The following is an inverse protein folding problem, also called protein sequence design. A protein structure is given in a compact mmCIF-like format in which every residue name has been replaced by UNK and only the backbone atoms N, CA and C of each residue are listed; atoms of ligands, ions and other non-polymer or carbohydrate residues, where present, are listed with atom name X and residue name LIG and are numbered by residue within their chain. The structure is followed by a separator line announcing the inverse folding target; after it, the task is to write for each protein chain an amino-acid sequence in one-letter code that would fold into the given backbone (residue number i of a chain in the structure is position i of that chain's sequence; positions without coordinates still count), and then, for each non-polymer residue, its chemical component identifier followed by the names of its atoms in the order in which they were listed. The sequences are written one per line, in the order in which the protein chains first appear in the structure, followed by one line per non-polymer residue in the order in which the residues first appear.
data_IF_965122278432
#
_entry.id   IF_965122278432
#
_cell.length_a   1.000
_cell.length_b   1.000
_cell.length_c   1.000
_cell.angle_alpha   90.00
_cell.angle_beta   90.00
_cell.angle_gamma   90.00
#
_symmetry.space_group_name_H-M   'P 1'
#
loop_
_entity.id
_entity.type
_entity.pdbx_description
1 polymer ?
#
# COMPACT_ATOMS: atom_id res chain seq x y z
N UNK A 1 -20.34 3.12 -6.95
CA UNK A 1 -19.38 2.86 -8.23
C UNK A 1 -19.92 4.54 -8.62
N UNK A 2 -18.88 4.85 -9.50
CA UNK A 2 -19.52 5.81 -9.97
C UNK A 2 -19.89 6.01 -11.47
N UNK A 3 -21.00 6.07 -11.52
CA UNK A 3 -21.94 5.54 -12.90
C UNK A 3 -21.60 6.64 -14.01
N UNK A 4 -21.30 6.02 -15.10
CA UNK A 4 -20.68 6.80 -16.27
C UNK A 4 -21.59 7.77 -16.75
N UNK A 5 -22.35 8.00 -16.37
CA UNK A 5 -23.33 9.32 -16.59
C UNK A 5 -23.07 10.82 -15.74
N UNK A 6 -22.37 10.10 -14.68
CA UNK A 6 -21.90 11.59 -13.39
C UNK A 6 -20.71 11.80 -13.55
N UNK A 7 -19.95 12.88 -14.24
CA UNK A 7 -19.09 13.64 -14.46
C UNK A 7 -18.41 14.63 -13.18
N UNK A 8 -17.88 14.59 -12.28
CA UNK A 8 -18.03 15.47 -11.16
C UNK A 8 -17.17 16.26 -11.55
N UNK A 9 -17.58 17.74 -11.39
CA UNK A 9 -16.56 18.40 -12.20
C UNK A 9 -15.16 18.73 -10.98
N UNK A 10 -14.22 18.39 -11.23
CA UNK A 10 -12.96 18.40 -11.11
C UNK A 10 -12.39 19.80 -10.66
N UNK A 11 -11.77 19.92 -8.86
CA UNK A 11 -11.09 21.37 -8.97
C UNK A 11 -9.83 20.74 -9.24
N UNK A 12 -8.91 21.71 -9.16
CA UNK A 12 -7.50 21.41 -8.71
C UNK A 12 -6.59 20.46 -8.39
N UNK A 13 -7.38 20.73 -6.58
CA UNK A 13 -7.39 19.88 -5.87
C UNK A 13 -7.31 18.89 -5.65
N UNK A 14 -8.69 18.29 -6.56
CA UNK A 14 -9.01 16.92 -6.90
C UNK A 14 -8.24 16.09 -7.19
N UNK A 15 -7.69 17.07 -8.72
CA UNK A 15 -6.69 16.44 -9.86
C UNK A 15 -5.28 15.68 -8.44
N UNK A 16 -4.86 17.06 -7.92
CA UNK A 16 -3.40 16.89 -7.33
C UNK A 16 -3.47 15.58 -6.19
N UNK A 17 -4.84 15.71 -5.64
CA UNK A 17 -5.01 14.25 -4.80
C UNK A 17 -5.23 12.98 -5.16
N UNK A 18 -5.88 12.93 -6.45
CA UNK A 18 -5.97 11.88 -6.89
C UNK A 18 -4.59 11.67 -7.52
N UNK A 19 -3.88 12.57 -8.11
CA UNK A 19 -2.82 11.87 -8.39
C UNK A 19 -1.80 11.58 -7.55
N UNK A 20 -1.33 12.15 -6.48
CA UNK A 20 -1.01 11.79 -5.35
C UNK A 20 -1.53 9.91 -4.67
N UNK A 21 -2.61 10.07 -4.58
CA UNK A 21 -2.92 8.58 -4.56
C UNK A 21 -2.45 7.59 -5.24
N UNK A 22 -2.53 7.94 -7.05
CA UNK A 22 -2.02 7.12 -7.65
C UNK A 22 -0.79 6.97 -7.41
N UNK A 23 0.16 7.87 -7.12
CA UNK A 23 2.04 7.86 -7.02
C UNK A 23 2.36 7.14 -5.93
N UNK A 24 1.32 7.28 -4.69
CA UNK A 24 1.80 6.50 -3.77
C UNK A 24 1.17 4.71 -3.65
N UNK A 25 0.24 4.84 -4.29
CA UNK A 25 0.37 3.04 -4.87
C UNK A 25 1.25 2.73 -5.61
N UNK A 26 1.79 3.36 -6.96
CA UNK A 26 3.02 2.71 -7.85
C UNK A 26 3.88 2.90 -6.89
N UNK A 27 4.02 4.17 -5.89
CA UNK A 27 5.41 3.72 -5.41
C UNK A 27 5.94 2.36 -4.34
N UNK A 28 4.58 2.13 -3.69
CA UNK A 28 4.27 0.91 -3.09
C UNK A 28 4.65 -0.64 -4.07
N UNK A 29 3.50 -0.49 -4.93
CA UNK A 29 3.85 -1.44 -5.57
C UNK A 29 5.37 -1.77 -6.54
N UNK A 30 6.23 -0.85 -6.75
CA UNK A 30 6.90 -0.64 -7.67
C UNK A 30 8.17 -1.37 -6.67
N UNK A 31 8.16 -0.75 -5.09
CA UNK A 31 9.17 -1.27 -4.14
C UNK A 31 8.84 -2.63 -3.72
N UNK A 32 7.25 -3.06 -3.61
CA UNK A 32 7.64 -4.56 -3.24
C UNK A 32 8.12 -5.38 -4.63
N UNK A 33 7.80 -5.34 -5.77
CA UNK A 33 8.46 -5.34 -7.08
C UNK A 33 9.93 -5.82 -7.07
N UNK A 34 10.31 -4.72 -6.82
CA UNK A 34 11.53 -4.87 -6.83
C UNK A 34 12.25 -5.37 -5.93
N UNK A 35 12.22 -5.40 -4.65
CA UNK A 35 12.63 -6.02 -3.42
C UNK A 35 12.28 -7.42 -3.13
N UNK A 36 11.16 -7.77 -4.23
CA UNK A 36 10.90 -9.48 -4.24
C UNK A 36 11.66 -10.10 -4.93
N UNK A 37 11.54 -9.09 -6.29
CA UNK A 37 13.04 -9.25 -7.06
C UNK A 37 14.26 -9.83 -6.81
N UNK A 38 15.13 -8.97 -6.08
CA UNK A 38 16.84 -8.60 -5.81
C UNK A 38 16.64 -9.72 -4.79
N UNK A 39 15.47 -10.24 -3.93
CA UNK A 39 15.67 -11.20 -2.88
C UNK A 39 15.48 -12.40 -3.32
N UNK A 40 14.87 -12.78 -4.71
CA UNK A 40 15.39 -14.06 -5.21
C UNK A 40 15.84 -14.25 -5.96
N UNK A 41 16.71 -13.38 -6.59
CA UNK A 41 18.12 -13.13 -7.35
C UNK A 41 19.22 -13.17 -6.70
N UNK A 42 19.12 -12.77 -5.79
CA UNK A 42 20.70 -12.24 -4.84
C UNK A 42 21.10 -10.97 -4.62
N UNK A 43 20.26 -10.12 -5.48
CA UNK A 43 21.11 -9.11 -6.08
C UNK A 43 20.43 -7.96 -4.84
N UNK A 44 21.14 -6.28 -4.70
CA UNK A 44 20.46 -5.65 -3.73
C UNK A 44 20.41 -4.22 -4.56
N UNK A 45 19.60 -3.84 -4.81
CA UNK A 45 18.77 -2.69 -5.32
C UNK A 45 18.18 -1.85 -4.04
N UNK A 46 17.16 -1.82 -3.81
CA UNK A 46 16.47 -1.03 -3.06
C UNK A 46 17.30 -1.53 -1.26
N UNK A 47 17.48 -2.75 -1.41
CA UNK A 47 17.96 -3.43 0.12
C UNK A 47 17.42 -2.53 1.56
N UNK A 48 18.01 -2.08 2.11
CA UNK A 48 17.70 -1.40 3.94
C UNK A 48 16.78 -0.45 3.03
N UNK A 49 16.58 0.38 2.47
CA UNK A 49 15.77 1.51 1.41
C UNK A 49 13.97 0.87 1.06
N UNK A 50 13.98 -0.47 1.10
CA UNK A 50 12.94 -1.16 0.50
C UNK A 50 11.68 -0.66 1.74
N UNK A 51 11.58 -0.72 2.86
CA UNK A 51 10.77 -0.50 3.80
C UNK A 51 10.13 1.07 3.91
N UNK A 52 11.64 2.48 4.02
CA UNK A 52 10.93 3.74 4.14
C UNK A 52 10.46 4.13 2.94
N UNK A 53 10.92 3.37 1.63
CA UNK A 53 9.81 3.74 -0.19
C UNK A 53 8.14 3.16 0.24
N UNK A 54 8.81 1.96 0.34
CA UNK A 54 7.26 1.24 0.18
C UNK A 54 6.44 1.85 1.83
N UNK A 55 6.82 2.34 2.94
CA UNK A 55 6.22 3.23 4.09
C UNK A 55 5.82 4.31 3.71
N UNK A 56 6.60 4.88 2.65
CA UNK A 56 6.11 6.32 1.93
C UNK A 56 5.32 6.18 0.81
N UNK A 57 5.44 4.93 -0.10
CA UNK A 57 3.71 4.97 -0.86
C UNK A 57 2.34 4.73 -0.05
N UNK A 58 2.34 3.86 1.07
CA UNK A 58 1.29 3.80 1.38
C UNK A 58 0.87 4.53 2.32
N UNK A 59 1.62 5.85 3.02
CA UNK A 59 1.18 6.74 3.75
C UNK A 59 0.78 7.76 2.71
N UNK A 60 1.80 8.24 1.38
CA UNK A 60 0.82 9.21 0.48
C UNK A 60 -0.08 8.60 -0.08
N UNK A 61 -0.21 7.42 -0.19
CA UNK A 61 -1.77 6.64 -0.47
C UNK A 61 -3.31 7.21 0.35
N UNK A 62 -2.50 6.77 1.46
CA UNK A 62 -3.48 6.61 2.56
C UNK A 62 -4.69 8.30 3.02
N UNK A 63 -3.17 8.98 2.73
CA UNK A 63 -3.37 10.54 3.16
C UNK A 63 -4.28 11.08 2.15
N UNK A 64 -4.65 10.57 0.93
CA UNK A 64 -5.15 10.95 -0.54
C UNK A 64 -6.50 9.84 -0.81
N UNK A 65 -6.52 9.19 -0.29
CA UNK A 65 -7.77 7.97 -0.74
C UNK A 65 -8.78 8.68 -0.55
N UNK A 66 -9.97 8.27 -1.31
CA UNK A 66 -11.18 8.95 -1.14
C UNK A 66 -12.40 7.82 -1.30
N UNK A 67 -12.70 7.79 -0.10
CA UNK A 67 -13.92 7.14 0.29
C UNK A 67 -15.14 7.88 1.15
N UNK A 68 -16.07 7.29 0.48
CA UNK A 68 -17.66 7.90 0.75
C UNK A 68 -17.34 7.88 2.79
N UNK A 69 -17.81 6.93 3.17
CA UNK A 69 -17.74 6.24 4.65
C UNK A 69 -16.39 7.53 5.40
N UNK A 70 -16.53 8.22 6.51
CA UNK A 70 -15.72 9.06 7.10
C UNK A 70 -14.72 7.84 7.80
N UNK A 71 -15.43 6.63 8.52
CA UNK A 71 -15.10 6.08 9.09
C UNK A 71 -13.43 4.69 8.48
N UNK A 72 -13.85 4.22 7.40
CA UNK A 72 -13.10 3.89 6.52
C UNK A 72 -12.02 5.17 5.95
N UNK A 73 -12.47 6.35 5.51
CA UNK A 73 -11.23 7.25 5.23
C UNK A 73 -10.28 7.59 6.10
N UNK A 74 -10.56 7.38 7.16
CA UNK A 74 -9.91 7.77 8.69
C UNK A 74 -8.87 6.20 9.15
N UNK A 75 -9.64 5.35 8.73
CA UNK A 75 -8.83 4.05 9.29
C UNK A 75 -7.36 3.81 8.60
N UNK A 76 -6.71 4.32 7.27
CA UNK A 76 -6.15 4.03 6.49
C UNK A 76 -5.41 4.91 6.80
N UNK A 77 -5.22 6.31 7.00
CA UNK A 77 -3.96 6.97 7.57
C UNK A 77 -3.93 6.84 9.03
N UNK A 78 -4.58 6.31 9.62
CA UNK A 78 -4.17 6.23 11.04
C UNK A 78 -3.86 4.37 11.69
N UNK A 79 -3.97 3.17 10.25
CA UNK A 79 -2.84 2.50 10.32
C UNK A 79 -1.43 2.60 9.36
N UNK A 80 -1.38 3.45 8.79
CA UNK A 80 0.14 3.92 8.59
C UNK A 80 0.87 5.27 9.55
N UNK A 81 0.13 5.45 10.20
CA UNK A 81 0.32 6.13 11.31
C UNK A 81 1.31 5.27 12.93
N UNK A 82 0.27 4.45 12.92
CA UNK A 82 1.10 3.50 13.88
C UNK A 82 2.13 2.34 13.21
N UNK A 83 2.11 2.29 11.82
CA UNK A 83 3.56 2.03 11.36
C UNK A 83 4.40 2.71 11.23
N UNK A 84 4.18 4.10 11.05
CA UNK A 84 5.37 4.96 11.45
C UNK A 84 5.72 5.04 13.01
N UNK A 85 5.03 5.16 13.65
CA UNK A 85 5.38 5.20 15.36
C UNK A 85 6.21 4.35 15.60
N UNK A 86 5.99 3.21 15.17
CA UNK A 86 6.51 1.82 15.37
C UNK A 86 8.05 1.60 14.70
N UNK A 87 8.37 2.29 14.07
CA UNK A 87 9.15 2.66 12.87
C UNK A 87 10.14 3.52 13.10
N UNK A 88 9.83 4.57 13.98
CA UNK A 88 10.59 5.68 14.52
C UNK A 88 11.10 4.99 15.60
N UNK A 89 10.59 4.50 16.51
CA UNK A 89 11.20 3.64 17.90
C UNK A 89 12.29 2.64 17.29
N UNK A 90 11.84 1.97 16.09
CA UNK A 90 12.79 0.75 15.76
C UNK A 90 14.25 1.55 15.36
N UNK A 91 14.10 2.87 14.26
CA UNK A 91 15.12 3.36 14.03
C UNK A 91 16.14 4.17 15.41
N UNK A 92 15.44 4.36 16.44
CA UNK A 92 16.21 4.96 17.77
C UNK A 92 16.80 3.69 18.50
N UNK A 93 16.39 2.36 18.44
CA UNK A 93 16.81 1.23 18.79
C UNK A 93 18.12 0.65 17.80
N UNK A 94 17.90 0.88 16.89
CA UNK A 94 19.24 0.54 16.41
C UNK A 94 20.18 0.25 16.52
N UNK A 95 21.08 -0.42 16.49
CA UNK A 95 22.47 -0.97 17.42
C UNK A 95 21.93 -1.08 18.03
N UNK A 96 21.21 -0.99 19.19
CA UNK A 96 21.72 -1.31 20.18
C UNK A 96 20.42 -1.93 21.33
N UNK A 97 19.17 -2.36 20.51
CA UNK A 97 18.52 -4.10 21.04
C UNK A 97 18.55 -4.51 19.52
N UNK A 98 18.53 -6.27 19.67
CA UNK A 98 17.58 -6.88 19.08
C UNK A 98 16.10 -6.63 18.39
N UNK A 99 15.42 -5.75 19.70
CA UNK A 99 13.74 -5.36 19.46
C UNK A 99 13.78 -4.32 17.98
N UNK A 100 15.10 -3.67 17.38
CA UNK A 100 14.61 -3.02 16.57
C UNK A 100 14.39 -3.46 15.41
N UNK A 101 14.96 -4.74 15.08
CA UNK A 101 14.49 -5.75 13.65
C UNK A 101 13.25 -5.95 14.17
N UNK A 102 12.67 -6.99 14.86
CA UNK A 102 11.28 -6.89 15.10
C UNK A 102 10.62 -5.67 15.27
N UNK A 103 10.81 -4.88 15.97
CA UNK A 103 9.58 -3.35 15.72
C UNK A 103 9.49 -2.99 14.27
N UNK A 104 10.33 -3.03 13.72
CA UNK A 104 11.03 -3.00 12.15
C UNK A 104 10.02 -3.65 10.89
N UNK A 105 10.13 -4.72 11.34
CA UNK A 105 9.32 -6.04 10.48
C UNK A 105 7.95 -5.80 11.30
N UNK A 106 7.32 -5.30 12.40
CA UNK A 106 6.38 -5.18 13.08
C UNK A 106 5.18 -3.78 11.98
N UNK A 107 6.48 -3.04 11.93
CA UNK A 107 5.86 -1.65 11.51
C UNK A 107 5.89 -1.88 10.00
N UNK A 108 6.53 -2.83 9.69
CA UNK A 108 5.81 -3.47 7.73
C UNK A 108 4.15 -3.90 7.83
N UNK A 109 4.31 -4.80 8.92
CA UNK A 109 2.86 -5.56 9.13
C UNK A 109 1.83 -4.38 8.98
N UNK A 110 2.57 -2.74 9.28
CA UNK A 110 1.30 -2.41 9.54
C UNK A 110 0.72 -1.73 8.06
N UNK A 111 2.15 -1.61 7.45
CA UNK A 111 2.28 -1.12 5.78
C UNK A 111 1.38 -1.61 5.57
N UNK A 112 1.58 -3.45 4.95
CA UNK A 112 1.27 -4.41 4.66
C UNK A 112 -0.14 -4.48 4.89
N UNK A 113 -0.64 -3.91 6.08
CA UNK A 113 -2.10 -3.85 6.49
C UNK A 113 -2.94 -2.86 5.22
N UNK A 114 -2.17 -1.58 5.29
CA UNK A 114 -2.61 -0.90 4.35
C UNK A 114 -2.63 -1.00 3.06
N UNK A 115 -1.59 -1.82 2.50
CA UNK A 115 -1.71 -1.82 1.18
C UNK A 115 -2.94 -3.34 0.74
N UNK A 116 -2.97 -4.36 1.44
CA UNK A 116 -4.28 -4.73 1.65
C UNK A 116 -5.43 -4.30 1.74
N UNK A 117 -5.72 -3.02 2.37
CA UNK A 117 -6.64 -2.41 2.21
C UNK A 117 -7.32 -1.95 1.36
N UNK A 118 -6.08 -1.38 -0.15
CA UNK A 118 -6.15 -0.65 -0.91
C UNK A 118 -6.32 -1.81 -2.16
N UNK A 119 -6.00 -3.07 -1.66
CA UNK A 119 -6.15 -4.27 -2.81
C UNK A 119 -7.67 -4.39 -2.18
N UNK A 120 -8.36 -4.31 -1.36
CA UNK A 120 -9.73 -5.03 -0.98
C UNK A 120 -10.41 -4.22 -1.36
N UNK A 121 -10.64 -2.34 -1.10
CA UNK A 121 -11.11 -1.51 -1.73
C UNK A 121 -11.28 -1.36 -3.18
N UNK A 122 -10.06 -1.69 -3.78
CA UNK A 122 -9.94 -1.56 -5.25
C UNK A 122 -10.56 -2.99 -5.67
N UNK A 123 -10.68 -3.86 -5.32
CA UNK A 123 -11.39 -5.06 -5.95
C UNK A 123 -13.04 -5.15 -6.22
N UNK A 124 -13.96 -4.28 -5.51
CA UNK A 124 -14.71 -3.71 -5.59
C UNK A 124 -14.74 -2.94 -7.04
N UNK A 125 -13.88 -2.38 -7.63
CA UNK A 125 -14.14 -1.28 -8.86
C UNK A 125 -13.23 -1.71 -9.83
N UNK A 126 -12.13 -2.67 -9.74
CA UNK A 126 -11.66 -3.97 -10.63
C UNK A 126 -11.55 -5.18 -10.71
N UNK A 127 -12.30 -5.84 -11.59
CA UNK A 127 -12.42 -7.04 -11.86
C UNK A 127 -11.05 -8.03 -11.82
N UNK A 128 -9.87 -7.89 -11.38
CA UNK A 128 -8.64 -8.54 -11.43
C UNK A 128 -8.74 -9.88 -10.47
N UNK A 129 -9.07 -10.89 -11.07
CA UNK A 129 -8.83 -11.93 -10.41
C UNK A 129 -7.76 -12.18 -9.48
N UNK A 130 -8.01 -12.02 -7.91
CA UNK A 130 -6.41 -12.68 -7.21
C UNK A 130 -6.43 -11.69 -6.67
N UNK A 131 -6.45 -10.17 -6.69
CA UNK A 131 -6.47 -8.99 -5.85
C UNK A 131 -7.36 -9.28 -4.27
N UNK A 132 -8.02 -9.77 -4.10
CA UNK A 132 -8.63 -10.03 -3.10
C UNK A 132 -7.90 -10.89 -1.70
N UNK A 133 -7.02 -11.85 -2.95
CA UNK A 133 -5.71 -12.12 -1.93
C UNK A 133 -4.52 -11.38 -1.96
N UNK A 134 -4.10 -10.31 -1.54
CA UNK A 134 -3.25 -10.16 -1.68
C UNK A 134 -2.94 -9.40 -0.17
N UNK A 135 -4.08 -9.48 0.64
CA UNK A 135 -4.25 -9.22 1.94
C UNK A 135 -3.27 -10.56 2.60
N UNK A 136 -3.44 -11.65 1.93
CA UNK A 136 -2.85 -12.95 2.47
C UNK A 136 -1.85 -13.58 2.16
N UNK A 137 -1.49 -12.91 1.08
CA UNK A 137 -0.15 -13.07 0.54
C UNK A 137 1.12 -12.52 1.37
N UNK A 138 0.57 -10.92 1.75
CA UNK A 138 1.72 -9.73 2.73
C UNK A 138 1.46 -9.91 3.73
N UNK A 139 0.35 -11.03 4.70
CA UNK A 139 0.31 -11.44 5.61
C UNK A 139 1.17 -12.85 5.78
N UNK A 140 1.35 -13.73 4.70
CA UNK A 140 2.32 -14.62 4.77
C UNK A 140 3.99 -14.20 5.22
N UNK A 141 4.29 -13.07 3.88
CA UNK A 141 5.18 -12.58 3.76
C UNK A 141 5.95 -11.49 5.15
N UNK A 142 4.95 -11.02 5.64
CA UNK A 142 5.31 -10.67 7.01
C UNK A 142 5.70 -11.47 8.47
N UNK A 143 4.67 -12.56 8.33
CA UNK A 143 5.08 -14.02 9.20
C UNK A 143 6.35 -14.45 8.42
N UNK A 144 6.68 -15.05 7.09
CA UNK A 144 8.20 -15.23 7.20
C UNK A 144 8.83 -14.52 7.42
N UNK A 145 9.26 -13.14 7.87
CA UNK A 145 9.95 -12.35 8.32
C UNK A 145 10.10 -12.56 10.10
N UNK A 146 8.83 -12.77 10.68
CA UNK A 146 8.91 -12.87 11.91
C UNK A 146 9.31 -14.15 12.84
N UNK A 147 8.86 -15.24 11.56
CA UNK A 147 9.40 -16.37 12.19
C UNK A 147 10.95 -16.55 11.68
N UNK A 148 11.88 -15.43 11.04
CA UNK A 148 13.23 -15.84 11.15
C UNK A 148 13.53 -16.87 9.29
N UNK A 149 12.15 -16.74 8.77
CA UNK A 149 12.19 -17.39 7.73
C UNK A 149 12.07 -16.64 6.08
N UNK A 150 13.26 -15.87 6.36
CA UNK A 150 13.64 -14.73 5.49
C UNK A 150 13.92 -14.85 4.22
N UNK A 151 14.02 -16.43 3.93
CA UNK A 151 14.18 -17.30 2.31
C UNK A 151 12.71 -17.14 1.44
N UNK A 152 11.54 -17.39 2.61
CA UNK A 152 10.15 -17.70 1.91
C UNK A 152 9.89 -16.78 1.78
N UNK A 153 10.08 -15.57 2.68
CA UNK A 153 9.25 -13.76 2.24
C UNK A 153 8.98 -13.50 1.09
N UNK A 154 9.89 -13.45 -0.11
CA UNK A 154 10.29 -13.11 -1.30
C UNK A 154 8.76 -14.04 -2.38
N UNK A 155 8.51 -14.96 -1.51
CA UNK A 155 7.73 -15.88 -2.74
C UNK A 155 6.48 -15.56 -2.16
N UNK A 156 6.07 -15.03 -0.78
CA UNK A 156 4.51 -14.66 -0.65
C UNK A 156 4.62 -13.26 -1.34
N UNK A 157 5.66 -12.25 -1.27
CA UNK A 157 5.68 -10.85 -1.54
C UNK A 157 5.31 -10.33 -2.69
N UNK A 158 6.16 -11.72 -3.85
CA UNK A 158 6.16 -11.16 -5.47
C UNK A 158 4.40 -11.61 -5.92
N UNK A 159 3.69 -12.31 -5.49
CA UNK A 159 2.61 -12.35 -6.23
C UNK A 159 1.48 -11.21 -5.67
N UNK A 160 1.81 -10.76 -4.50
CA UNK A 160 0.90 -9.51 -4.00
C UNK A 160 1.72 -8.05 -5.32
N UNK A 161 2.80 -8.08 -5.25
CA UNK A 161 3.39 -7.24 -5.36
C UNK A 161 3.34 -7.34 -7.36
N UNK A 162 2.77 -8.18 -7.78
CA UNK A 162 2.41 -8.03 -9.18
C UNK A 162 0.84 -8.08 -9.26
N UNK A 163 0.29 -8.43 -8.49
CA UNK A 163 -1.19 -7.81 -8.77
C UNK A 163 -1.79 -6.27 -8.36
N UNK A 164 -0.74 -5.97 -7.13
CA UNK A 164 -0.40 -4.52 -7.07
C UNK A 164 -0.22 -3.59 -8.16
N UNK A 165 1.10 -4.00 -8.97
CA UNK A 165 1.22 -3.63 -10.29
C UNK A 165 0.62 -3.46 -11.01
N UNK A 166 -0.07 -4.77 -11.06
CA UNK A 166 -1.46 -4.68 -12.13
C UNK A 166 -2.60 -3.73 -11.97
N UNK A 167 -2.79 -3.67 -10.60
CA UNK A 167 -3.97 -2.58 -10.58
C UNK A 167 -3.28 -1.22 -10.66
N UNK A 168 -1.79 -1.10 -10.10
CA UNK A 168 -1.96 0.64 -10.33
C UNK A 168 -2.13 0.86 -12.09
N UNK A 169 -1.64 -0.14 -12.73
CA UNK A 169 -1.21 0.05 -14.70
C UNK A 169 -2.77 0.23 -14.90
N UNK A 170 -4.06 -0.58 -14.19
CA UNK A 170 -5.38 -0.66 -14.89
C UNK A 170 -5.99 1.29 -14.20
N UNK A 171 -5.09 1.66 -12.78
CA UNK A 171 -5.79 2.89 -12.73
C UNK A 171 -5.18 4.06 -13.34
N UNK A 172 -3.87 4.02 -14.05
CA UNK A 172 -3.60 4.98 -14.36
C UNK A 172 -4.29 4.90 -16.12
N UNK A 173 -4.54 3.89 -16.28
CA UNK A 173 -5.51 3.78 -17.57
C UNK A 173 -6.62 5.07 -17.11
N UNK A 174 -7.46 5.32 -15.96
CA UNK A 174 -8.58 5.55 -16.10
C UNK A 174 -9.08 7.11 -15.89
N UNK A 175 -9.53 7.42 -16.35
CA UNK A 175 -9.84 9.14 -15.95
C UNK A 175 -9.93 9.36 -14.57
N UNK A 176 -9.54 10.27 -13.97
CA UNK A 176 -9.04 10.90 -12.80
C UNK A 176 -10.49 10.71 -12.02
N UNK A 177 -11.33 11.36 -12.63
CA UNK A 177 -12.84 11.61 -11.80
C UNK A 177 -13.09 10.31 -11.33
N UNK A 178 -12.93 8.89 -11.82
CA UNK A 178 -13.52 7.40 -11.10
C UNK A 178 -12.99 7.39 -9.97
N UNK A 179 -11.76 7.94 -9.27
CA UNK A 179 -11.38 7.66 -7.95
C UNK A 179 -12.28 8.59 -7.19
N UNK A 180 -12.50 10.09 -6.95
CA UNK A 180 -13.41 10.60 -6.68
C UNK A 180 -14.48 10.48 -6.63
N UNK A 181 -15.61 9.91 -7.64
CA UNK A 181 -16.74 9.26 -7.44
C UNK A 181 -18.02 10.26 -7.78
N UNK A 182 -19.13 10.21 -6.37
CA UNK A 182 -20.12 11.11 -6.72
C UNK A 182 -20.23 11.95 -5.09
N UNK A 183 -19.66 13.47 -5.42
CA UNK A 183 -19.08 14.33 -4.12
C UNK A 183 -20.56 14.67 -3.17
N UNK A 184 -21.61 14.56 -3.61
CA UNK A 184 -22.60 14.74 -3.00
C UNK A 184 -22.92 13.64 -1.96
N UNK A 185 -22.26 12.59 -2.25
CA UNK A 185 -22.24 11.08 -1.23
C UNK A 185 -21.30 11.25 0.06
N UNK A 186 -20.52 12.02 -0.27
CA UNK A 186 -19.15 12.63 0.90
C UNK A 186 -19.82 12.98 2.17
N UNK A 187 -20.07 12.18 3.54
CA UNK A 187 -20.47 12.58 4.62
C UNK A 187 -22.23 12.24 5.35
N UNK A 188 -22.28 11.16 4.28
CA UNK A 188 -23.42 10.22 4.64
C UNK A 188 -23.29 9.53 5.64
#
# INVERSE_FOLDING_TARGET
MATPEHTPEMSSLDNMTVALYRTGLTLAALAALIYSIERIIGVQILGVFYLPVFAAGIALASADVHLYDPKFRWLFPFVSWIGFVILAFAYTLKGMSPLADTLANLSLGFFYAGAGMFALKESFCFRIIGLPLVPLFLCGSVLNRLLGSSSAEPYFLLPAALLLTWLVIAKWRMPLHFDIGDKSMYGL
#
